data_IF_775110198275
#
_entry.id   IF_775110198275
#
_cell.length_a   1.000
_cell.length_b   1.000
_cell.length_c   1.000
_cell.angle_alpha   90.00
_cell.angle_beta   90.00
_cell.angle_gamma   90.00
#
_symmetry.space_group_name_H-M   'P 1'
#
loop_
_entity.id
_entity.type
_entity.pdbx_description
1 polymer ?
#
# COMPACT_ATOMS: atom_id res chain seq x y z
N UNK A 1 -58.80 -47.39 7.12
CA UNK A 1 -57.56 -48.28 7.80
C UNK A 1 -56.24 -47.25 7.41
N UNK A 2 -55.23 -47.50 8.27
CA UNK A 2 -54.13 -46.46 8.11
C UNK A 2 -52.87 -47.43 7.33
N UNK A 3 -51.90 -46.59 6.88
CA UNK A 3 -50.59 -47.34 6.05
C UNK A 3 -49.50 -46.59 5.99
N UNK A 4 -48.49 -46.35 7.16
CA UNK A 4 -47.60 -46.08 7.09
C UNK A 4 -46.18 -45.87 6.47
N UNK A 5 -45.91 -44.59 5.97
CA UNK A 5 -44.30 -44.32 5.49
C UNK A 5 -43.69 -44.38 4.66
N UNK A 6 -42.97 -43.64 3.77
CA UNK A 6 -41.11 -43.58 3.94
C UNK A 6 -40.92 -42.27 3.58
N UNK A 7 -39.89 -41.82 3.91
CA UNK A 7 -38.89 -40.58 3.80
C UNK A 7 -38.06 -40.44 2.94
N UNK A 8 -37.45 -39.86 1.77
CA UNK A 8 -36.40 -39.90 1.56
C UNK A 8 -35.96 -38.08 0.95
N UNK A 9 -35.00 -37.88 1.45
CA UNK A 9 -33.79 -36.55 1.50
C UNK A 9 -33.48 -35.96 0.44
N UNK A 10 -33.06 -34.73 0.01
CA UNK A 10 -31.78 -34.06 -0.32
C UNK A 10 -31.36 -33.18 -0.19
N UNK A 11 -31.01 -32.28 0.97
CA UNK A 11 -30.16 -31.18 0.88
C UNK A 11 -29.59 -30.92 0.30
N UNK A 12 -28.50 -30.57 -0.69
CA UNK A 12 -27.29 -30.15 -1.35
C UNK A 12 -26.88 -28.93 -0.80
N UNK A 13 -26.72 -28.61 0.65
CA UNK A 13 -26.00 -27.92 0.77
C UNK A 13 -24.41 -27.67 0.44
N UNK A 14 -24.39 -26.76 -0.51
CA UNK A 14 -22.83 -26.46 -0.90
C UNK A 14 -22.33 -25.42 0.06
N UNK A 15 -21.43 -26.06 0.83
CA UNK A 15 -20.99 -25.26 2.05
C UNK A 15 -19.03 -24.98 1.07
N UNK A 16 -19.44 -23.85 0.66
CA UNK A 16 -18.10 -23.25 0.10
C UNK A 16 -16.78 -23.08 1.30
N UNK A 17 -15.81 -24.17 1.74
CA UNK A 17 -14.93 -23.89 2.33
C UNK A 17 -14.36 -22.75 1.69
N UNK A 18 -14.45 -21.41 2.67
CA UNK A 18 -13.74 -20.24 2.86
C UNK A 18 -12.54 -20.94 2.97
N UNK A 19 -11.36 -21.09 2.26
CA UNK A 19 -9.59 -21.00 3.44
C UNK A 19 -9.60 -20.11 3.78
N UNK A 20 -8.67 -20.14 5.26
CA UNK A 20 -8.47 -19.63 5.73
C UNK A 20 -7.23 -18.67 4.69
N UNK A 21 -7.10 -17.40 4.52
CA UNK A 21 -6.09 -16.55 4.35
C UNK A 21 -4.94 -16.67 5.58
N UNK A 22 -4.18 -17.41 5.00
CA UNK A 22 -3.02 -17.33 6.03
C UNK A 22 -2.87 -15.64 6.16
N UNK A 23 -2.90 -15.30 7.14
CA UNK A 23 -2.83 -14.03 7.66
C UNK A 23 -1.34 -14.04 8.33
N UNK A 24 -0.45 -14.33 7.33
CA UNK A 24 1.61 -13.72 7.98
C UNK A 24 1.33 -12.60 8.67
N UNK A 25 1.16 -12.58 10.01
CA UNK A 25 0.85 -11.14 10.69
C UNK A 25 1.74 -10.52 10.08
N UNK A 26 2.27 -9.63 9.15
CA UNK A 26 3.54 -8.66 8.68
C UNK A 26 3.27 -7.22 9.80
N UNK A 27 4.59 -7.57 9.75
CA UNK A 27 4.66 -6.25 11.33
C UNK A 27 3.90 -4.76 10.21
N UNK A 28 3.70 -4.04 11.87
CA UNK A 28 3.35 -3.05 10.89
C UNK A 28 4.34 -1.98 10.44
N UNK A 29 4.08 -1.45 9.33
CA UNK A 29 4.90 -1.30 8.40
C UNK A 29 5.49 0.71 8.49
N UNK A 30 6.29 0.78 8.67
CA UNK A 30 6.55 2.43 8.84
C UNK A 30 7.23 3.01 7.65
N UNK A 31 6.84 3.62 6.96
CA UNK A 31 6.73 4.08 5.68
C UNK A 31 7.36 5.80 5.80
N UNK A 32 8.56 6.04 5.21
CA UNK A 32 9.41 6.98 5.12
C UNK A 32 9.50 8.07 4.04
N UNK A 33 9.29 9.29 4.58
CA UNK A 33 8.75 10.58 3.31
C UNK A 33 9.86 11.34 3.93
N UNK A 34 10.54 11.56 2.45
CA UNK A 34 10.72 13.25 2.68
C UNK A 34 9.81 14.03 1.70
N UNK A 35 9.48 15.31 2.16
CA UNK A 35 8.78 16.00 1.36
C UNK A 35 9.64 17.21 1.06
N UNK A 36 9.78 17.65 -0.15
CA UNK A 36 11.05 18.42 -0.84
C UNK A 36 10.10 19.86 -0.90
N UNK A 37 9.88 20.97 -0.37
CA UNK A 37 9.81 22.20 -1.02
C UNK A 37 11.07 22.88 -1.95
N UNK A 38 10.65 23.91 -2.06
CA UNK A 38 11.58 25.10 -3.36
C UNK A 38 13.19 24.94 -2.02
N UNK A 39 12.43 25.99 -1.22
CA UNK A 39 13.92 26.40 0.14
C UNK A 39 14.26 25.65 1.13
N UNK A 40 12.99 24.31 1.28
CA UNK A 40 13.58 23.75 2.75
C UNK A 40 12.63 22.20 2.44
N UNK A 41 13.05 21.50 3.39
CA UNK A 41 12.85 19.92 3.18
C UNK A 41 12.28 19.41 4.52
N UNK A 42 11.58 18.59 4.83
CA UNK A 42 11.58 17.50 6.15
C UNK A 42 11.21 16.03 5.60
N UNK A 43 11.40 15.69 6.78
CA UNK A 43 11.30 13.90 6.68
C UNK A 43 10.16 13.69 7.87
N UNK A 44 9.59 12.57 7.53
CA UNK A 44 7.98 12.28 8.55
C UNK A 44 7.88 11.15 8.39
N UNK A 45 8.39 9.97 9.17
CA UNK A 45 7.73 8.57 9.19
C UNK A 45 6.32 8.32 9.75
N UNK A 46 6.06 7.47 9.12
CA UNK A 46 4.17 7.21 8.90
C UNK A 46 3.89 5.92 9.01
N UNK A 47 3.50 5.43 10.46
CA UNK A 47 3.03 4.11 10.87
C UNK A 47 2.19 3.73 9.76
N UNK A 48 1.97 2.59 9.22
CA UNK A 48 0.90 1.95 8.22
C UNK A 48 -0.57 1.52 9.20
N UNK A 49 -0.79 2.39 10.59
CA UNK A 49 -1.86 2.00 10.92
C UNK A 49 -3.23 2.37 10.78
N UNK A 50 -3.16 3.52 9.99
CA UNK A 50 -4.38 4.28 8.99
C UNK A 50 -4.69 5.19 10.08
N UNK A 51 -3.68 5.96 10.85
CA UNK A 51 -3.47 6.68 11.75
C UNK A 51 -3.51 8.41 11.19
N UNK A 52 -3.97 8.97 11.08
CA UNK A 52 -3.32 10.36 10.89
C UNK A 52 -2.20 11.39 11.43
N UNK A 53 -1.46 11.59 11.02
CA UNK A 53 0.07 12.08 11.37
C UNK A 53 -0.25 13.58 10.42
N UNK A 54 0.01 14.58 11.14
CA UNK A 54 -0.42 16.04 10.75
C UNK A 54 1.81 16.24 10.54
N UNK A 55 1.47 17.26 8.92
CA UNK A 55 2.94 17.84 8.26
C UNK A 55 2.66 19.33 8.97
N UNK A 56 3.93 20.30 8.34
CA UNK A 56 4.18 21.18 8.15
C UNK A 56 3.35 22.16 7.29
N UNK A 57 2.74 22.60 7.77
CA UNK A 57 1.46 23.14 6.97
C UNK A 57 2.09 24.48 6.21
N UNK A 58 3.30 24.97 6.83
CA UNK A 58 4.03 26.61 5.95
C UNK A 58 4.86 25.67 4.82
N UNK A 59 5.17 25.01 4.25
CA UNK A 59 6.02 24.40 3.34
C UNK A 59 5.29 24.12 2.09
N UNK A 60 5.49 24.79 1.31
CA UNK A 60 4.97 24.19 -0.22
C UNK A 60 5.70 23.07 -0.71
N UNK A 61 5.12 21.98 -0.63
CA UNK A 61 5.82 20.76 -0.85
C UNK A 61 5.23 20.61 -2.99
N UNK A 62 6.88 20.56 -3.53
CA UNK A 62 6.66 20.11 -4.92
C UNK A 62 7.28 18.09 -5.04
N UNK A 63 7.71 17.60 -4.26
CA UNK A 63 7.88 16.47 -4.39
C UNK A 63 8.07 16.07 -3.01
N UNK A 64 7.63 14.45 -3.22
CA UNK A 64 7.69 13.77 -1.71
C UNK A 64 8.33 12.41 -2.44
N UNK A 65 9.58 12.07 -1.74
CA UNK A 65 10.75 10.81 -1.93
C UNK A 65 9.97 9.61 -0.88
N UNK A 66 10.05 8.61 -1.56
CA UNK A 66 9.09 7.62 -0.76
C UNK A 66 10.39 6.31 -1.67
N UNK A 67 11.05 5.75 0.24
CA UNK A 67 12.37 4.84 -0.13
C UNK A 67 11.62 3.22 -0.16
N UNK A 68 11.22 3.38 0.59
CA UNK A 68 10.64 1.85 1.44
C UNK A 68 9.11 1.30 1.61
N UNK A 69 8.21 2.32 1.02
CA UNK A 69 6.87 1.87 1.10
C UNK A 69 5.66 2.28 -0.41
N UNK A 70 4.74 1.89 -0.58
CA UNK A 70 3.64 1.41 -1.64
C UNK A 70 2.38 2.93 -1.00
N UNK A 71 3.65 3.97 -1.18
CA UNK A 71 2.41 5.20 -0.85
C UNK A 71 1.30 5.34 -2.13
N UNK A 72 1.58 4.82 -3.13
CA UNK A 72 0.61 5.13 -4.07
C UNK A 72 -0.61 4.71 -3.67
N UNK A 73 -0.95 3.33 -3.65
CA UNK A 73 -1.74 2.25 -3.36
C UNK A 73 -2.33 2.01 -1.48
N UNK A 74 -1.53 2.71 -0.88
CA UNK A 74 -1.16 2.22 0.69
C UNK A 74 -1.46 4.01 1.74
N UNK A 75 -1.23 4.91 0.69
CA UNK A 75 -0.76 6.26 1.67
C UNK A 75 -2.28 7.23 1.09
N UNK A 76 -2.74 8.10 1.90
CA UNK A 76 -3.56 9.51 1.64
C UNK A 76 -2.88 10.67 1.98
N UNK A 77 -2.36 11.86 1.37
CA UNK A 77 -2.29 12.49 1.15
C UNK A 77 -3.27 13.95 1.28
N UNK A 78 -3.45 14.75 2.22
CA UNK A 78 -4.58 15.68 2.14
C UNK A 78 -3.72 17.32 2.76
N UNK A 79 -4.29 18.19 1.25
CA UNK A 79 -4.00 19.54 0.76
C UNK A 79 -4.66 20.57 2.01
N UNK A 80 -4.44 21.51 1.93
CA UNK A 80 -5.37 22.50 2.53
C UNK A 80 -6.72 22.65 2.21
N UNK A 81 -7.54 22.50 3.08
CA UNK A 81 -8.80 22.52 2.90
C UNK A 81 -9.10 20.64 2.96
N UNK A 82 -8.30 19.69 3.27
CA UNK A 82 -8.95 18.62 3.68
C UNK A 82 -9.13 17.97 2.25
N UNK A 83 -9.36 18.84 0.85
CA UNK A 83 -8.74 17.67 0.00
C UNK A 83 -7.30 16.69 -0.54
N UNK A 84 -7.92 15.99 -0.91
CA UNK A 84 -6.95 14.40 -1.26
C UNK A 84 -6.22 15.16 -2.35
N UNK A 85 -4.73 14.83 -2.08
CA UNK A 85 -3.58 14.52 -3.63
C UNK A 85 -4.14 14.09 -4.47
N UNK A 86 -3.69 14.32 -5.39
CA UNK A 86 -3.92 13.19 -6.60
C UNK A 86 -2.42 13.68 -7.42
N UNK A 87 -1.01 12.99 -6.86
CA UNK A 87 -0.04 12.88 -7.10
C UNK A 87 0.60 12.14 -8.60
N UNK A 88 1.20 12.80 -9.14
CA UNK A 88 2.01 12.04 -10.07
C UNK A 88 3.48 10.95 -9.62
N UNK A 89 3.05 9.66 -9.83
CA UNK A 89 4.38 8.87 -9.71
C UNK A 89 5.43 9.11 -10.77
N UNK A 90 6.48 9.32 -10.11
CA UNK A 90 8.16 9.41 -10.98
C UNK A 90 9.06 8.40 -10.21
N UNK A 91 10.03 8.05 -11.18
CA UNK A 91 11.24 7.13 -10.72
C UNK A 91 12.22 8.47 -10.45
N UNK A 92 13.19 8.40 -9.51
CA UNK A 92 14.04 9.46 -8.81
C UNK A 92 15.24 9.04 -9.92
N UNK A 93 15.51 9.61 -10.86
CA UNK A 93 16.61 9.86 -12.05
C UNK A 93 17.83 10.08 -11.18
N UNK A 94 18.00 10.02 -10.06
CA UNK A 94 19.30 9.59 -9.01
C UNK A 94 19.60 8.53 -8.24
N UNK A 95 18.46 7.87 -8.34
CA UNK A 95 18.70 6.56 -6.95
C UNK A 95 17.95 5.37 -7.48
N UNK A 96 16.80 5.98 -8.28
CA UNK A 96 15.95 5.05 -8.82
C UNK A 96 14.61 5.38 -7.89
N UNK A 97 14.44 5.58 -6.65
CA UNK A 97 13.34 5.51 -5.78
C UNK A 97 12.14 6.22 -6.69
N UNK A 98 11.25 5.95 -5.23
CA UNK A 98 9.78 6.34 -6.21
C UNK A 98 9.89 8.21 -5.70
N UNK A 99 8.58 8.80 -6.26
CA UNK A 99 9.07 10.03 -5.73
C UNK A 99 7.15 10.66 -6.58
N UNK A 100 6.58 11.61 -5.60
CA UNK A 100 5.31 12.14 -5.74
C UNK A 100 6.04 12.89 -6.05
N UNK A 101 5.06 13.75 -7.46
CA UNK A 101 5.76 14.71 -7.82
C UNK A 101 4.28 15.30 -8.15
N UNK A 102 3.72 16.67 -7.26
CA UNK A 102 2.54 17.21 -7.81
C UNK A 102 2.86 18.69 -8.60
N UNK A 103 1.63 18.34 -9.47
CA UNK A 103 2.12 19.52 -10.46
C UNK A 103 2.04 21.10 -10.04
N UNK A 104 1.89 21.18 -8.85
CA UNK A 104 1.99 22.48 -8.75
C UNK A 104 2.57 22.36 -6.79
N UNK A 105 3.21 23.20 -6.46
CA UNK A 105 3.83 23.12 -5.15
C UNK A 105 2.78 23.47 -4.31
N UNK A 106 2.49 22.86 -3.08
CA UNK A 106 1.17 23.80 -2.12
C UNK A 106 2.08 22.40 -0.81
N UNK A 107 1.12 23.33 0.14
CA UNK A 107 1.35 22.22 1.40
C UNK A 107 0.60 21.44 1.65
N UNK A 108 1.06 20.26 1.98
CA UNK A 108 0.50 18.92 2.37
C UNK A 108 0.27 19.18 4.34
N UNK A 109 -0.85 18.86 4.50
CA UNK A 109 -1.07 19.24 5.98
C UNK A 109 -1.19 17.84 6.67
N UNK A 110 -1.67 16.83 6.50
CA UNK A 110 -1.76 15.14 7.01
C UNK A 110 -1.30 14.11 5.59
N UNK A 111 -1.12 13.13 6.59
CA UNK A 111 -0.73 11.80 5.98
C UNK A 111 -1.19 11.08 6.77
N UNK A 112 -2.00 9.82 6.10
CA UNK A 112 -2.28 8.57 6.91
C UNK A 112 -1.64 7.33 5.87
N UNK A 113 -1.22 6.12 6.20
CA UNK A 113 -1.16 5.01 5.35
C UNK A 113 -1.42 4.10 6.70
N UNK A 114 -2.12 2.87 5.66
CA UNK A 114 -2.62 1.59 6.39
C UNK A 114 -2.26 0.47 5.18
N UNK A 115 -2.13 -0.84 5.94
CA UNK A 115 -1.74 -1.92 5.59
C UNK A 115 -0.61 -2.79 6.40
N UNK A 116 -0.08 -3.50 5.09
CA UNK A 116 1.02 -4.40 5.05
C UNK A 116 1.58 -4.31 3.72
N UNK A 117 2.67 -4.74 3.14
CA UNK A 117 3.25 -5.47 1.89
C UNK A 117 4.67 -6.22 2.42
N UNK A 118 5.03 -6.64 1.16
CA UNK A 118 6.00 -7.79 0.81
C UNK A 118 6.61 -7.20 0.99
N UNK A 119 8.44 -7.43 1.83
CA UNK A 119 9.37 -7.32 1.12
C UNK A 119 9.98 -7.40 -0.12
N UNK A 120 11.33 -6.68 -0.45
CA UNK A 120 11.77 -6.97 -1.92
C UNK A 120 12.11 -8.16 -2.08
N UNK A 121 11.77 -8.81 -2.86
CA UNK A 121 12.08 -10.73 -3.72
C UNK A 121 11.32 -11.57 -2.30
N UNK A 122 9.89 -11.16 -1.64
CA UNK A 122 8.92 -11.99 -1.15
C UNK A 122 8.14 -12.27 -2.10
N UNK A 123 7.10 -13.52 -1.91
CA UNK A 123 6.28 -14.16 -2.61
C UNK A 123 5.07 -12.99 -2.64
N UNK A 124 4.71 -12.41 -3.38
CA UNK A 124 3.88 -11.48 -3.99
C UNK A 124 2.67 -12.49 -4.96
N UNK A 125 2.78 -13.64 -5.24
CA UNK A 125 1.79 -14.59 -5.90
C UNK A 125 2.37 -16.06 -4.91
N UNK A 126 1.31 -16.89 -4.74
CA UNK A 126 1.37 -17.70 -4.37
C UNK A 126 1.52 -18.61 -5.60
N UNK A 127 1.58 -20.25 -5.33
CA UNK A 127 2.13 -21.56 -6.10
C UNK A 127 0.63 -21.50 -6.92
N UNK A 128 -0.21 -21.17 -6.53
CA UNK A 128 -1.49 -21.20 -7.81
C UNK A 128 -1.90 -20.05 -7.80
N UNK A 129 -1.15 -18.78 -7.98
CA UNK A 129 -1.43 -17.65 -8.41
C UNK A 129 -2.62 -17.26 -7.87
N UNK A 130 -2.47 -17.35 -6.26
CA UNK A 130 -3.45 -16.62 -6.00
C UNK A 130 -2.51 -15.40 -5.05
N UNK A 131 -3.15 -13.24 -5.32
CA UNK A 131 -2.65 -12.77 -4.83
C UNK A 131 -1.66 -12.86 -3.25
N UNK A 132 -0.80 -12.72 -2.70
CA UNK A 132 -0.80 -12.60 -1.24
C UNK A 132 -0.37 -11.02 -1.20
N UNK A 133 0.11 -10.33 -1.16
CA UNK A 133 -0.07 -9.03 -0.98
C UNK A 133 0.45 -7.93 -1.85
N UNK A 134 0.61 -6.64 -1.44
CA UNK A 134 1.50 -5.57 -2.22
C UNK A 134 2.78 -5.67 -2.33
N UNK A 135 4.13 -5.01 -3.01
CA UNK A 135 5.29 -5.05 -2.72
C UNK A 135 5.22 -3.95 -2.19
N UNK A 136 6.32 -3.66 -1.11
CA UNK A 136 6.59 -2.52 0.05
C UNK A 136 7.69 -1.46 -1.25
N UNK A 137 8.39 -1.60 -1.81
CA UNK A 137 8.99 -1.02 -2.30
C UNK A 137 9.00 -1.35 -3.66
N UNK A 138 8.36 -2.20 -4.19
CA UNK A 138 8.59 -2.50 -5.77
C UNK A 138 6.95 -3.03 -6.54
N UNK A 139 7.26 -3.50 -7.61
CA UNK A 139 6.56 -4.14 -7.82
C UNK A 139 6.05 -5.91 -8.34
N UNK A 140 5.18 -6.17 -8.21
CA UNK A 140 5.02 -7.85 -8.49
C UNK A 140 5.68 -8.62 -10.12
N UNK A 141 6.54 -8.99 -10.27
CA UNK A 141 7.27 -9.60 -11.23
C UNK A 141 7.05 -11.37 -10.99
N UNK A 142 6.73 -11.84 -12.13
CA UNK A 142 5.85 -12.98 -12.29
C UNK A 142 5.52 -13.79 -10.40
N UNK A 143 6.29 -14.19 -9.45
CA UNK A 143 5.92 -14.39 -8.13
C UNK A 143 6.63 -13.92 -7.07
N UNK A 144 7.39 -12.71 -7.75
CA UNK A 144 8.46 -12.05 -6.51
C UNK A 144 8.33 -10.95 -6.55
N UNK A 145 8.56 -9.95 -5.31
CA UNK A 145 8.56 -8.39 -5.49
C UNK A 145 9.79 -8.26 -5.95
N UNK A 146 10.02 -7.58 -7.04
CA UNK A 146 10.66 -6.71 -7.16
C UNK A 146 10.82 -5.14 -7.23
N UNK A 147 12.52 -4.68 -6.65
CA UNK A 147 12.60 -3.20 -6.64
C UNK A 147 12.19 -2.53 -8.08
N UNK A 148 11.55 -1.02 -7.53
CA UNK A 148 11.48 -0.52 -8.92
C UNK A 148 12.70 0.81 -9.55
N UNK A 149 13.40 0.42 -8.73
CA UNK A 149 14.97 0.69 -9.54
C UNK A 149 15.41 -0.72 -10.15
N UNK A 150 15.54 -0.19 -11.40
CA UNK A 150 16.49 -1.67 -11.85
C UNK A 150 17.70 -0.95 -12.04
N UNK A 151 18.05 -0.26 -11.84
CA UNK A 151 19.67 0.16 -12.01
C UNK A 151 19.94 -0.71 -10.52
N UNK A 152 20.47 -1.94 -11.02
CA UNK A 152 20.87 -2.68 -9.76
C UNK A 152 22.29 -2.19 -8.98
N UNK A 153 22.31 -3.22 -7.98
CA UNK A 153 23.54 -2.77 -7.15
C UNK A 153 24.67 -2.56 -7.71
#
# INVERSE_FOLDING_TARGET
MKFTQSFLTSGLLAGALAAPSRVIPADVQVAHFQFNGESESYKLNVTADGKVYQTKKDIPVKNINIDDYNANEQCVFKTTGGKKLDPQFETNSNDGSQMLVLEEAKPIVSVACEGTCIGIYGLCYSENNQPLGLCCNGFCAAKHCRPWNTNGP
#
